data_IF_899387844339
#
_entry.id   IF_899387844339
#
_cell.length_a   1.000
_cell.length_b   1.000
_cell.length_c   1.000
_cell.angle_alpha   90.00
_cell.angle_beta   90.00
_cell.angle_gamma   90.00
#
_symmetry.space_group_name_H-M   'P 1'
#
loop_
_entity.id
_entity.type
_entity.pdbx_description
1 polymer ?
#
# COMPACT_ATOMS: atom_id res chain seq x y z
N UNK A 1 -5.41 -35.79 -21.62
CA UNK A 1 -5.93 -35.30 -20.22
C UNK A 1 -7.13 -34.56 -20.78
N UNK A 2 -7.99 -35.41 -20.25
CA UNK A 2 -9.52 -34.76 -20.32
C UNK A 2 -9.83 -33.30 -20.04
N UNK A 3 -9.86 -32.61 -21.06
CA UNK A 3 -10.31 -30.99 -20.11
C UNK A 3 -11.82 -30.87 -19.46
N UNK A 4 -11.99 -31.27 -18.68
CA UNK A 4 -12.98 -31.07 -17.48
C UNK A 4 -14.12 -30.02 -18.38
N UNK A 5 -15.17 -30.12 -19.11
CA UNK A 5 -16.33 -29.79 -19.67
C UNK A 5 -16.90 -28.77 -18.86
N UNK A 6 -16.76 -28.89 -17.41
CA UNK A 6 -16.83 -27.58 -16.52
C UNK A 6 -16.35 -26.79 -16.30
N UNK A 7 -14.84 -26.77 -16.66
CA UNK A 7 -14.44 -25.84 -16.86
C UNK A 7 -14.37 -23.75 -17.72
N UNK A 8 -14.86 -22.96 -17.02
CA UNK A 8 -15.03 -21.91 -17.68
C UNK A 8 -13.65 -21.37 -18.56
N UNK A 9 -14.11 -20.95 -19.77
CA UNK A 9 -13.20 -20.75 -20.76
C UNK A 9 -12.18 -19.78 -19.97
N UNK A 10 -10.85 -20.33 -19.92
CA UNK A 10 -9.49 -19.07 -19.79
C UNK A 10 -9.17 -18.64 -20.68
N UNK A 11 -8.89 -17.65 -21.56
CA UNK A 11 -8.00 -17.13 -22.41
C UNK A 11 -6.29 -17.25 -21.90
N UNK A 12 -5.43 -18.00 -20.71
CA UNK A 12 -4.15 -17.58 -20.22
C UNK A 12 -3.22 -17.17 -21.40
N UNK A 13 -2.38 -15.83 -20.86
CA UNK A 13 -1.00 -15.59 -21.44
C UNK A 13 0.03 -16.18 -20.54
N UNK A 14 1.08 -16.06 -21.43
CA UNK A 14 2.37 -16.45 -20.94
C UNK A 14 2.51 -16.28 -19.72
N UNK A 15 3.12 -17.17 -18.75
CA UNK A 15 3.20 -16.57 -17.08
C UNK A 15 1.81 -16.85 -16.18
N UNK A 16 0.75 -16.34 -17.07
CA UNK A 16 -0.18 -16.52 -16.18
C UNK A 16 -0.95 -17.69 -15.68
N UNK A 17 -1.50 -17.83 -14.69
CA UNK A 17 -2.69 -18.93 -13.68
C UNK A 17 -3.77 -18.77 -13.69
N UNK A 18 -4.93 -19.37 -13.84
CA UNK A 18 -6.44 -19.05 -13.12
C UNK A 18 -6.62 -19.40 -11.83
N UNK A 19 -7.15 -18.49 -11.14
CA UNK A 19 -7.90 -18.99 -10.01
C UNK A 19 -9.11 -18.63 -10.20
N UNK A 20 -9.76 -20.03 -10.00
CA UNK A 20 -11.11 -20.15 -10.44
C UNK A 20 -11.92 -20.04 -9.10
N UNK A 21 -13.08 -19.22 -9.44
CA UNK A 21 -13.65 -18.95 -7.95
C UNK A 21 -15.05 -19.10 -8.53
N UNK A 22 -15.77 -19.99 -7.62
CA UNK A 22 -17.45 -20.56 -7.72
C UNK A 22 -17.67 -20.32 -6.49
N UNK A 23 -19.30 -19.71 -6.54
CA UNK A 23 -19.92 -19.01 -5.57
C UNK A 23 -20.81 -20.74 -5.22
N UNK A 24 -20.28 -21.33 -3.97
CA UNK A 24 -20.63 -22.27 -3.25
C UNK A 24 -21.91 -22.42 -2.45
N UNK A 25 -21.91 -21.34 -1.83
CA UNK A 25 -23.59 -20.80 -1.17
C UNK A 25 -23.36 -19.61 -1.43
N UNK A 26 -24.90 -18.68 -1.63
CA UNK A 26 -25.01 -17.77 -1.27
C UNK A 26 -26.35 -17.41 -0.53
N UNK A 27 -26.67 -16.40 0.27
CA UNK A 27 -28.75 -15.46 0.89
C UNK A 27 -28.22 -14.22 -0.09
N UNK A 28 -29.64 -14.19 -0.72
CA UNK A 28 -30.04 -13.17 -0.93
C UNK A 28 -30.50 -12.22 0.19
N UNK A 29 -30.70 -10.72 0.03
CA UNK A 29 -31.49 -9.75 1.03
C UNK A 29 -32.91 -9.91 0.95
N UNK A 30 -33.50 -10.28 0.22
CA UNK A 30 -34.54 -10.51 -0.52
C UNK A 30 -35.25 -12.07 -1.07
N UNK A 31 -34.59 -13.15 0.08
CA UNK A 31 -35.06 -14.49 -0.98
C UNK A 31 -36.48 -14.56 -1.76
N UNK A 32 -37.80 -14.05 -1.25
CA UNK A 32 -38.55 -13.70 -2.13
C UNK A 32 -39.08 -13.40 -3.59
N UNK A 33 -37.84 -12.63 -3.77
CA UNK A 33 -37.67 -12.09 -4.91
C UNK A 33 -37.28 -12.75 -6.17
N UNK A 34 -36.54 -14.04 -6.27
CA UNK A 34 -35.96 -14.76 -6.61
C UNK A 34 -36.99 -16.11 -6.82
N UNK A 35 -37.42 -16.53 -8.13
CA UNK A 35 -38.23 -17.86 -8.51
C UNK A 35 -37.44 -18.85 -8.21
N UNK A 36 -36.12 -19.24 -8.49
CA UNK A 36 -35.82 -20.33 -8.16
C UNK A 36 -33.94 -19.55 -7.45
N UNK A 37 -33.10 -21.16 -6.73
CA UNK A 37 -31.91 -21.10 -6.07
C UNK A 37 -30.94 -20.64 -7.96
N UNK A 38 -31.20 -21.87 -8.21
CA UNK A 38 -29.94 -21.67 -9.58
C UNK A 38 -30.72 -20.73 -10.35
N UNK A 39 -31.95 -19.67 -10.34
CA UNK A 39 -31.61 -18.78 -11.40
C UNK A 39 -30.77 -17.34 -10.62
N UNK A 40 -30.83 -17.56 -9.70
CA UNK A 40 -30.31 -16.34 -8.59
C UNK A 40 -28.87 -16.89 -8.20
N UNK A 41 -28.37 -18.19 -7.77
CA UNK A 41 -27.14 -18.05 -8.64
C UNK A 41 -26.12 -17.21 -9.80
N UNK A 42 -27.39 -17.93 -11.06
CA UNK A 42 -26.49 -17.51 -12.15
C UNK A 42 -26.44 -16.01 -12.21
N UNK A 43 -27.40 -15.32 -11.56
CA UNK A 43 -27.38 -13.74 -12.11
C UNK A 43 -26.60 -13.71 -11.10
N UNK A 44 -26.18 -13.73 -10.16
CA UNK A 44 -25.54 -13.64 -8.97
C UNK A 44 -23.71 -13.57 -9.54
N UNK A 45 -23.76 -14.75 -10.05
CA UNK A 45 -22.41 -15.15 -10.56
C UNK A 45 -21.94 -13.78 -11.59
N UNK A 46 -22.55 -13.67 -12.79
CA UNK A 46 -22.77 -12.77 -13.29
C UNK A 46 -22.77 -11.35 -12.70
N UNK A 47 -23.53 -11.06 -12.20
CA UNK A 47 -22.83 -9.41 -11.60
C UNK A 47 -21.74 -9.66 -10.42
N UNK A 48 -21.49 -10.42 -10.04
CA UNK A 48 -20.16 -10.49 -9.09
C UNK A 48 -18.92 -10.65 -10.17
N UNK A 49 -18.78 -11.21 -11.40
CA UNK A 49 -17.66 -11.03 -12.21
C UNK A 49 -17.72 -9.56 -12.90
N UNK A 50 -18.85 -8.99 -13.27
CA UNK A 50 -18.72 -7.52 -13.41
C UNK A 50 -18.28 -6.60 -12.41
N UNK A 51 -18.85 -6.75 -10.96
CA UNK A 51 -18.37 -5.69 -9.83
C UNK A 51 -16.99 -6.11 -9.48
N UNK A 52 -16.20 -7.42 -9.88
CA UNK A 52 -14.77 -7.76 -9.92
C UNK A 52 -14.43 -7.66 -10.73
N UNK A 53 -14.96 -6.89 -11.98
CA UNK A 53 -14.05 -6.60 -12.68
C UNK A 53 -13.99 -5.18 -12.85
N UNK A 54 -14.94 -4.32 -11.90
CA UNK A 54 -14.51 -3.15 -11.71
C UNK A 54 -13.36 -2.83 -10.78
N UNK A 55 -13.02 -3.65 -10.25
CA UNK A 55 -12.01 -3.60 -8.98
C UNK A 55 -10.68 -3.13 -9.12
N UNK A 56 -10.42 -2.71 -8.12
CA UNK A 56 -8.76 -2.15 -8.30
C UNK A 56 -7.54 -3.35 -7.91
N UNK A 57 -7.33 -3.70 -8.62
CA UNK A 57 -6.16 -4.34 -8.95
C UNK A 57 -5.15 -4.42 -7.69
N UNK A 58 -4.89 -2.70 -7.90
CA UNK A 58 -3.56 -2.69 -7.49
C UNK A 58 -3.89 -2.66 -5.73
N UNK A 59 -4.60 -2.33 -5.56
CA UNK A 59 -5.52 -2.26 -3.72
C UNK A 59 -5.41 -4.12 -3.64
N UNK A 60 -6.42 -4.57 -4.69
CA UNK A 60 -6.48 -6.01 -4.21
C UNK A 60 -5.05 -6.88 -3.86
N UNK A 61 -3.89 -6.69 -4.74
CA UNK A 61 -2.97 -7.19 -4.84
C UNK A 61 -1.72 -7.07 -3.78
N UNK A 62 -2.04 -5.51 -3.17
CA UNK A 62 -1.12 -4.91 -1.84
C UNK A 62 -1.82 -5.94 -0.58
N UNK A 63 -3.53 -5.52 -0.61
CA UNK A 63 -3.82 -6.43 0.59
C UNK A 63 -3.04 -8.18 0.45
N UNK A 64 -3.28 -8.58 -0.78
CA UNK A 64 -2.12 -9.96 -0.93
C UNK A 64 -0.79 -9.77 -0.35
N UNK A 65 -0.02 -8.83 -1.17
CA UNK A 65 1.08 -8.81 -0.39
C UNK A 65 1.21 -9.10 1.02
N UNK A 66 0.80 -7.91 1.85
CA UNK A 66 1.11 -7.06 2.78
C UNK A 66 0.12 -8.68 4.52
N UNK A 67 0.01 -9.61 3.37
CA UNK A 67 -0.15 -11.11 4.06
C UNK A 67 0.86 -11.75 3.71
N UNK A 68 2.11 -11.51 2.73
CA UNK A 68 3.11 -12.21 2.57
C UNK A 68 2.74 -13.55 1.69
N UNK A 69 1.54 -13.80 1.02
CA UNK A 69 0.81 -15.08 0.43
C UNK A 69 1.29 -14.83 -0.89
N UNK A 70 1.22 -13.67 -1.75
CA UNK A 70 1.64 -13.06 -2.66
C UNK A 70 2.54 -12.83 -3.48
N UNK A 71 3.58 -12.77 -2.46
CA UNK A 71 4.84 -11.95 -2.71
C UNK A 71 5.26 -12.25 -4.44
N UNK A 72 5.76 -11.59 -5.35
CA UNK A 72 6.26 -11.82 -6.93
C UNK A 72 5.12 -12.25 -7.41
N UNK A 73 3.31 -11.87 -6.97
CA UNK A 73 2.80 -12.15 -8.54
C UNK A 73 2.18 -10.68 -8.55
N UNK A 74 1.17 -11.27 -10.06
CA UNK A 74 0.41 -10.07 -10.78
C UNK A 74 -1.19 -10.49 -10.17
N UNK A 75 -1.97 -9.04 -10.39
CA UNK A 75 -3.07 -9.34 -10.80
C UNK A 75 -3.33 -8.86 -11.96
N UNK A 76 -3.77 -9.62 -12.84
CA UNK A 76 -4.23 -9.22 -14.24
C UNK A 76 -5.25 -8.87 -14.84
N UNK A 77 -6.42 -9.83 -14.68
CA UNK A 77 -7.85 -9.26 -15.03
C UNK A 77 -8.74 -10.06 -14.38
N UNK A 78 -10.03 -9.88 -14.39
CA UNK A 78 -11.35 -11.38 -14.01
C UNK A 78 -11.39 -11.50 -15.64
N UNK A 79 -11.58 -12.93 -15.80
CA UNK A 79 -11.67 -13.29 -16.62
C UNK A 79 -13.67 -13.84 -16.50
N UNK A 80 -14.59 -14.23 -17.82
CA UNK A 80 -15.57 -14.38 -17.47
C UNK A 80 -15.54 -15.86 -16.85
N UNK A 81 -16.76 -15.80 -16.05
CA UNK A 81 -16.95 -17.55 -15.05
C UNK A 81 -16.02 -16.88 -13.73
N UNK A 82 -15.79 -15.85 -13.52
CA UNK A 82 -14.86 -15.15 -12.35
C UNK A 82 -13.82 -16.32 -11.85
N UNK A 83 -12.41 -16.03 -13.35
CA UNK A 83 -11.49 -16.75 -13.01
C UNK A 83 -10.98 -14.79 -13.00
N UNK A 84 -10.07 -15.17 -11.42
CA UNK A 84 -8.88 -14.53 -11.75
C UNK A 84 -7.72 -14.60 -12.67
N UNK A 85 -7.04 -13.97 -13.16
CA UNK A 85 -5.69 -14.05 -13.95
C UNK A 85 -4.73 -13.39 -12.86
N UNK A 86 -3.83 -14.66 -12.56
CA UNK A 86 -2.69 -14.43 -11.56
C UNK A 86 -1.71 -14.38 -12.31
N UNK A 87 -0.45 -13.41 -12.72
CA UNK A 87 0.75 -13.12 -13.33
C UNK A 87 1.72 -13.76 -12.24
N UNK A 88 3.13 -14.12 -12.93
CA UNK A 88 4.33 -15.08 -12.22
C UNK A 88 5.44 -14.48 -13.32
N UNK A 89 6.42 -13.86 -12.44
CA UNK A 89 7.84 -13.83 -12.81
C UNK A 89 8.95 -14.22 -12.39
N UNK A 90 8.61 -15.11 -11.38
CA UNK A 90 9.39 -16.13 -10.50
C UNK A 90 8.78 -17.30 -10.07
N UNK A 91 9.47 -18.45 -10.07
CA UNK A 91 8.83 -19.74 -9.79
C UNK A 91 8.47 -19.94 -8.43
N UNK A 92 9.43 -19.31 -7.45
CA UNK A 92 9.13 -18.99 -6.33
C UNK A 92 7.77 -18.42 -5.54
N UNK A 93 7.12 -17.65 -6.44
CA UNK A 93 5.88 -16.79 -6.44
C UNK A 93 5.35 -17.70 -7.13
N UNK A 94 5.46 -18.94 -7.84
CA UNK A 94 3.93 -19.55 -8.18
C UNK A 94 3.91 -20.76 -7.31
N UNK A 95 4.80 -20.99 -7.05
CA UNK A 95 5.18 -22.37 -5.78
C UNK A 95 4.30 -22.11 -4.69
N UNK A 96 4.50 -20.83 -4.29
CA UNK A 96 3.90 -20.11 -2.72
C UNK A 96 2.41 -20.25 -3.16
N UNK A 97 2.19 -19.48 -4.71
CA UNK A 97 0.71 -19.60 -4.81
C UNK A 97 -0.15 -21.00 -4.65
N UNK A 98 0.43 -21.87 -5.42
CA UNK A 98 0.25 -23.41 -5.62
C UNK A 98 -0.05 -23.89 -4.38
N UNK A 99 1.01 -23.85 -3.32
CA UNK A 99 1.18 -24.22 -1.77
C UNK A 99 0.00 -23.71 -1.15
N UNK A 100 -0.61 -22.41 -1.47
CA UNK A 100 -1.95 -22.06 -0.73
C UNK A 100 -3.50 -22.76 -1.54
N UNK A 101 -2.94 -22.97 -2.66
CA UNK A 101 -3.93 -23.64 -3.06
C UNK A 101 -4.51 -25.57 -2.74
N UNK A 102 -2.92 -25.99 -2.40
CA UNK A 102 -3.26 -27.40 -2.05
C UNK A 102 -3.08 -27.81 -0.57
N UNK A 103 -2.59 -26.34 0.05
CA UNK A 103 -3.22 -27.20 1.94
C UNK A 103 -4.37 -25.66 2.33
N UNK A 104 -5.33 -25.93 0.86
CA UNK A 104 -6.85 -25.61 1.08
C UNK A 104 -6.72 -23.86 1.72
N UNK A 105 -6.02 -22.95 1.98
CA UNK A 105 -5.51 -21.61 2.15
C UNK A 105 -5.94 -20.80 1.18
N UNK A 106 -5.76 -20.59 0.28
CA UNK A 106 -6.41 -20.06 -1.07
C UNK A 106 -7.92 -19.22 -1.18
N UNK A 107 -8.80 -20.59 -0.49
CA UNK A 107 -10.17 -20.24 -0.61
C UNK A 107 -10.58 -18.95 0.66
N UNK A 108 -9.95 -19.15 1.75
CA UNK A 108 -10.25 -18.46 2.76
C UNK A 108 -9.11 -17.07 2.04
N UNK A 109 -8.84 -17.04 1.56
CA UNK A 109 -8.13 -15.80 1.27
C UNK A 109 -8.74 -15.04 0.24
N UNK A 110 -9.08 -15.84 -1.03
CA UNK A 110 -10.06 -15.29 -1.76
C UNK A 110 -11.19 -14.26 -1.26
N UNK A 111 -12.10 -14.91 -0.08
CA UNK A 111 -12.85 -14.78 0.24
C UNK A 111 -12.89 -13.71 1.37
N UNK A 112 -11.89 -13.67 2.10
CA UNK A 112 -11.42 -12.48 2.67
C UNK A 112 -11.14 -11.23 1.74
N UNK A 113 -10.65 -11.42 0.70
CA UNK A 113 -10.02 -10.42 -0.61
C UNK A 113 -11.44 -9.58 -0.90
N UNK A 114 -11.85 -10.83 -1.71
CA UNK A 114 -13.15 -10.14 -2.97
C UNK A 114 -14.32 -10.07 -2.13
N UNK A 115 -15.02 -10.76 -1.29
CA UNK A 115 -16.24 -10.51 -0.71
C UNK A 115 -16.10 -9.61 0.77
N UNK A 116 -16.30 -8.38 0.30
CA UNK A 116 -16.34 -7.66 1.18
C UNK A 116 -17.66 -7.12 1.70
N UNK A 117 -18.03 -6.13 2.66
CA UNK A 117 -19.47 -5.33 2.67
C UNK A 117 -20.25 -4.51 1.89
N UNK A 118 -19.49 -3.60 1.22
CA UNK A 118 -19.53 -3.08 0.48
C UNK A 118 -20.01 -3.90 -0.94
N UNK A 119 -19.49 -4.75 -1.11
CA UNK A 119 -19.60 -5.76 -2.11
C UNK A 119 -20.98 -6.74 -2.26
N UNK A 120 -21.21 -7.14 -1.26
CA UNK A 120 -22.31 -7.38 -0.33
C UNK A 120 -23.69 -6.72 -0.66
N UNK A 121 -23.83 -5.40 -0.48
CA UNK A 121 -24.92 -4.49 -0.47
C UNK A 121 -24.99 -3.98 -2.15
N UNK A 122 -24.43 -3.99 -2.98
CA UNK A 122 -23.98 -4.24 -3.95
C UNK A 122 -24.93 -5.05 -5.03
N UNK A 123 -24.19 -6.41 -4.36
CA UNK A 123 -25.09 -7.74 -5.04
C UNK A 123 -26.09 -8.13 -4.28
N UNK A 124 -27.01 -7.09 -3.29
CA UNK A 124 -28.29 -7.51 -3.15
C UNK A 124 -27.95 -8.75 -2.19
N UNK A 125 -26.71 -9.00 -1.63
CA UNK A 125 -26.85 -10.70 -0.73
C UNK A 125 -25.97 -10.01 0.51
N UNK A 126 -26.57 -11.15 1.25
CA UNK A 126 -26.46 -11.40 3.32
C UNK A 126 -25.08 -11.92 3.57
N UNK A 127 -24.81 -12.65 2.27
CA UNK A 127 -23.43 -13.81 2.45
C UNK A 127 -23.17 -14.29 0.84
N UNK A 128 -22.19 -14.66 0.85
CA UNK A 128 -21.47 -14.88 -0.46
C UNK A 128 -20.49 -15.71 0.24
N UNK A 129 -19.75 -17.48 -0.28
CA UNK A 129 -19.10 -18.25 0.21
C UNK A 129 -19.03 -18.72 -1.28
N UNK A 130 -16.87 -18.53 -1.46
CA UNK A 130 -16.73 -18.89 -2.33
C UNK A 130 -16.01 -20.39 -2.23
N UNK A 131 -15.45 -20.65 -3.18
CA UNK A 131 -14.64 -21.72 -3.60
C UNK A 131 -13.45 -21.46 -4.37
N UNK A 132 -12.21 -21.89 -4.32
CA UNK A 132 -11.09 -21.44 -5.04
C UNK A 132 -10.73 -22.81 -5.50
N UNK A 133 -10.28 -22.84 -7.26
CA UNK A 133 -9.53 -23.84 -8.22
C UNK A 133 -7.99 -23.56 -8.59
N UNK A 134 -6.99 -24.26 -8.17
CA UNK A 134 -6.45 -23.90 -9.50
C UNK A 134 -5.99 -25.03 -9.95
N UNK A 135 -5.73 -25.76 -11.76
CA UNK A 135 -5.91 -26.49 -12.45
C UNK A 135 -4.33 -26.64 -12.74
N UNK A 136 -3.56 -27.91 -12.40
CA UNK A 136 -2.28 -28.66 -12.69
C UNK A 136 -1.73 -28.19 -14.13
N UNK A 137 -2.76 -28.43 -14.83
CA UNK A 137 -2.36 -28.64 -16.20
C UNK A 137 -1.68 -26.60 -16.68
N UNK A 138 -2.10 -25.47 -16.40
CA UNK A 138 -1.90 -24.48 -15.98
C UNK A 138 -0.67 -24.20 -15.41
N UNK A 139 -0.59 -24.75 -14.02
CA UNK A 139 0.54 -24.73 -13.09
C UNK A 139 2.14 -24.71 -13.95
N UNK A 140 1.65 -26.50 -14.41
CA UNK A 140 2.65 -27.07 -15.27
C UNK A 140 3.54 -26.43 -16.09
N UNK A 141 2.09 -25.55 -17.13
CA UNK A 141 2.65 -25.22 -18.22
C UNK A 141 3.05 -23.25 -18.10
N UNK A 142 2.77 -22.69 -16.88
CA UNK A 142 3.69 -22.04 -16.53
C UNK A 142 4.87 -22.19 -15.77
N UNK A 143 5.02 -23.31 -14.64
CA UNK A 143 6.55 -23.77 -14.51
C UNK A 143 7.44 -23.67 -15.42
N UNK A 144 6.42 -24.50 -16.68
CA UNK A 144 7.75 -24.39 -17.83
C UNK A 144 7.85 -23.05 -18.43
N UNK A 145 7.16 -22.56 -18.85
CA UNK A 145 7.25 -21.37 -19.60
C UNK A 145 8.07 -20.33 -18.45
N UNK A 146 8.28 -20.45 -16.95
CA UNK A 146 9.07 -19.82 -16.36
C UNK A 146 10.78 -20.29 -15.98
N UNK A 147 10.71 -21.87 -16.91
CA UNK A 147 12.26 -22.62 -16.53
C UNK A 147 12.78 -22.59 -18.10
N UNK A 148 11.71 -22.33 -19.18
CA UNK A 148 11.96 -22.20 -20.30
C UNK A 148 12.51 -20.59 -20.56
N UNK A 149 12.42 -19.30 -19.51
CA UNK A 149 12.43 -18.44 -19.79
C UNK A 149 14.53 -17.89 -19.53
N UNK A 150 14.94 -17.70 -20.96
CA UNK A 150 15.97 -17.05 -20.42
C UNK A 150 15.62 -15.62 -20.11
N UNK A 151 15.75 -14.55 -19.74
CA UNK A 151 15.29 -13.48 -19.62
C UNK A 151 16.09 -12.58 -20.18
N UNK A 152 14.68 -12.43 -21.30
CA UNK A 152 14.58 -11.33 -22.13
C UNK A 152 13.49 -10.48 -21.87
N UNK A 153 14.60 -9.02 -21.20
CA UNK A 153 13.80 -8.13 -20.43
C UNK A 153 12.52 -7.84 -21.91
N UNK A 154 11.20 -7.59 -22.16
CA UNK A 154 9.99 -7.28 -22.57
C UNK A 154 10.02 -5.98 -22.36
N UNK A 155 9.84 -4.75 -23.62
CA UNK A 155 9.36 -3.56 -23.47
C UNK A 155 8.28 -3.27 -22.82
N UNK A 156 8.57 -2.88 -22.04
CA UNK A 156 7.55 -2.18 -21.06
C UNK A 156 5.96 -1.42 -22.17
N UNK A 157 6.02 -1.03 -23.35
CA UNK A 157 5.15 -0.52 -24.10
C UNK A 157 4.11 -2.00 -24.16
N UNK A 158 4.97 -3.23 -24.65
CA UNK A 158 4.14 -4.23 -24.90
C UNK A 158 2.59 -4.48 -23.84
N UNK A 159 3.07 -3.92 -22.44
CA UNK A 159 1.86 -4.94 -21.00
C UNK A 159 1.13 -2.92 -21.20
N UNK A 160 0.29 -3.39 -21.62
CA UNK A 160 -0.49 -1.78 -21.17
C UNK A 160 -0.83 -1.28 -19.71
N UNK A 161 -0.82 -2.11 -18.84
CA UNK A 161 -1.06 -1.97 -17.26
C UNK A 161 0.26 -1.48 -16.92
N UNK A 162 0.91 -2.28 -17.04
CA UNK A 162 2.77 -1.16 -16.69
C UNK A 162 2.70 -0.05 -16.83
N UNK A 163 2.31 0.19 -18.34
CA UNK A 163 2.66 1.25 -19.36
C UNK A 163 1.59 2.61 -18.66
N UNK A 164 -0.01 2.03 -18.36
CA UNK A 164 -0.52 2.97 -17.21
C UNK A 164 -0.39 3.15 -15.95
N UNK A 165 0.00 2.33 -15.11
CA UNK A 165 0.83 2.32 -13.98
C UNK A 165 2.12 3.63 -14.12
N UNK A 166 3.26 3.54 -15.01
CA UNK A 166 3.75 4.34 -15.49
C UNK A 166 3.80 5.67 -15.25
N UNK A 167 2.76 5.60 -16.24
CA UNK A 167 2.17 6.85 -16.39
C UNK A 167 1.34 8.20 -15.00
N UNK A 168 0.66 6.75 -14.13
CA UNK A 168 0.25 7.26 -13.02
C UNK A 168 1.33 7.91 -12.14
N UNK A 169 2.57 7.09 -12.23
CA UNK A 169 3.83 7.47 -11.34
C UNK A 169 4.44 8.60 -12.07
N UNK A 170 4.87 8.84 -13.18
CA UNK A 170 5.10 10.20 -13.80
C UNK A 170 3.89 11.44 -13.31
N UNK A 171 3.19 10.99 -13.59
CA UNK A 171 1.98 12.39 -12.94
C UNK A 171 2.18 12.80 -11.69
N UNK A 172 1.99 11.58 -10.94
CA UNK A 172 2.00 12.41 -9.77
C UNK A 172 3.73 12.72 -9.15
N UNK A 173 4.42 12.23 -9.49
CA UNK A 173 6.15 12.30 -9.50
C UNK A 173 6.61 14.24 -9.92
N UNK A 174 5.83 14.56 -10.74
CA UNK A 174 5.78 15.53 -11.75
C UNK A 174 4.63 16.49 -10.84
N UNK A 175 4.26 16.62 -9.82
CA UNK A 175 3.50 16.73 -8.89
C UNK A 175 3.85 17.21 -7.67
N UNK A 176 4.72 15.94 -7.04
CA UNK A 176 5.54 15.68 -5.78
C UNK A 176 6.72 16.32 -6.14
N UNK A 177 7.75 16.57 -7.06
CA UNK A 177 8.46 17.51 -7.10
C UNK A 177 8.41 18.64 -6.60
N UNK A 178 7.12 19.80 -6.66
CA UNK A 178 6.43 20.93 -6.23
C UNK A 178 6.58 20.66 -4.56
N UNK A 179 5.95 20.11 -4.58
CA UNK A 179 5.13 19.76 -3.30
C UNK A 179 6.56 19.07 -2.04
N UNK A 180 7.80 18.22 -2.59
CA UNK A 180 8.44 18.50 -1.43
C UNK A 180 9.47 19.50 -1.44
N UNK A 181 9.02 20.28 -2.39
CA UNK A 181 10.36 21.70 -2.42
C UNK A 181 9.55 22.61 -1.24
N UNK A 182 8.28 22.66 -1.46
CA UNK A 182 6.92 22.63 -0.31
C UNK A 182 7.50 22.79 1.16
N UNK A 183 7.72 21.52 1.75
CA UNK A 183 8.17 20.60 2.36
C UNK A 183 9.53 21.05 2.75
N UNK A 184 10.78 20.89 2.22
CA UNK A 184 11.86 21.69 2.46
C UNK A 184 11.98 22.72 3.34
N UNK A 185 10.88 24.18 2.74
CA UNK A 185 10.62 25.24 2.80
C UNK A 185 9.73 24.83 4.54
N UNK A 186 9.49 24.21 4.63
CA UNK A 186 8.30 23.91 5.72
C UNK A 186 9.19 23.64 6.86
N UNK A 187 10.26 22.57 6.84
CA UNK A 187 10.97 22.20 7.66
C UNK A 187 11.84 23.25 7.61
N UNK A 188 12.66 24.09 7.07
CA UNK A 188 13.35 25.06 7.01
C UNK A 188 13.38 26.41 8.05
N UNK A 189 12.10 26.97 7.45
CA UNK A 189 11.10 27.43 8.56
C UNK A 189 11.11 27.11 9.98
N UNK A 190 10.23 25.91 9.94
CA UNK A 190 9.83 25.13 10.98
C UNK A 190 11.63 25.79 12.11
N UNK A 191 12.65 24.93 11.16
CA UNK A 191 13.83 25.04 11.83
C UNK A 191 14.24 26.59 12.82
N UNK A 192 14.26 27.37 11.84
CA UNK A 192 14.61 29.28 12.05
C UNK A 192 13.84 29.27 13.55
N UNK A 193 12.27 28.43 13.53
CA UNK A 193 11.65 28.79 14.78
C UNK A 193 11.97 27.34 16.22
N UNK A 194 12.95 27.24 16.01
CA UNK A 194 13.08 25.87 16.68
C UNK A 194 12.93 26.19 18.39
N UNK A 195 13.69 27.51 18.58
CA UNK A 195 14.24 28.22 19.90
C UNK A 195 12.74 28.60 20.61
N UNK A 196 11.94 28.87 19.94
CA UNK A 196 10.86 29.47 20.35
C UNK A 196 9.77 28.69 20.45
N UNK A 197 9.64 27.45 19.44
CA UNK A 197 9.06 25.88 20.08
C UNK A 197 9.03 25.82 21.44
N UNK A 198 10.69 25.35 21.41
CA UNK A 198 10.99 24.63 22.85
C UNK A 198 10.69 25.79 23.98
N UNK A 199 11.09 26.31 24.03
CA UNK A 199 9.98 27.83 24.95
C UNK A 199 8.61 27.46 25.42
N UNK A 200 7.90 27.55 24.57
CA UNK A 200 6.74 27.40 24.42
C UNK A 200 6.40 26.11 24.81
N UNK A 201 7.11 24.93 24.56
CA UNK A 201 6.97 23.47 24.90
C UNK A 201 7.10 23.48 26.00
N UNK A 202 8.43 23.84 26.79
CA UNK A 202 8.75 24.14 28.23
C UNK A 202 7.78 24.75 28.79
N UNK A 203 7.11 25.48 28.39
CA UNK A 203 5.86 26.33 29.41
C UNK A 203 4.60 25.49 30.15
N UNK A 204 4.51 24.70 28.77
CA UNK A 204 3.27 23.81 29.32
C UNK A 204 3.46 22.38 29.74
N UNK A 205 4.50 21.93 29.47
CA UNK A 205 5.13 20.78 30.54
C UNK A 205 5.19 20.57 32.06
N UNK A 206 4.22 20.07 32.60
CA UNK A 206 3.94 19.14 33.89
C UNK A 206 6.16 19.48 34.64
N UNK A 207 5.48 19.54 35.67
CA UNK A 207 7.70 19.91 36.53
C UNK A 207 8.29 18.87 36.27
N UNK A 208 7.18 17.83 36.64
CA UNK A 208 7.99 16.18 36.62
C UNK A 208 8.02 15.52 35.27
N UNK A 209 8.13 16.63 33.99
CA UNK A 209 8.13 15.86 32.85
C UNK A 209 9.68 16.16 31.99
N UNK A 210 10.21 14.96 32.48
CA UNK A 210 11.63 14.97 31.90
C UNK A 210 11.72 14.51 30.63
N UNK A 211 10.54 13.65 29.76
CA UNK A 211 11.18 12.75 28.51
C UNK A 211 9.76 12.81 28.13
N UNK A 212 9.53 13.15 26.81
CA UNK A 212 8.49 12.83 26.30
C UNK A 212 8.32 11.04 25.36
N UNK A 213 8.07 10.13 25.84
CA UNK A 213 7.62 9.01 25.40
C UNK A 213 6.49 8.99 23.69
N UNK A 214 5.66 9.88 23.34
CA UNK A 214 5.12 9.82 22.35
C UNK A 214 4.27 11.23 21.84
N UNK A 215 4.33 11.44 20.64
CA UNK A 215 3.47 12.29 20.54
C UNK A 215 2.17 12.59 20.66
N UNK A 216 1.21 11.32 20.92
CA UNK A 216 0.23 11.38 21.50
C UNK A 216 0.07 11.75 23.20
N UNK A 217 0.97 11.39 23.89
CA UNK A 217 1.48 12.30 25.38
C UNK A 217 1.81 13.88 25.34
N UNK A 218 2.16 14.55 24.01
CA UNK A 218 2.55 15.72 23.55
C UNK A 218 1.51 16.19 22.97
N UNK A 219 0.06 15.71 22.06
CA UNK A 219 -0.82 16.34 21.72
C UNK A 219 -1.84 16.59 23.25
N UNK A 220 -1.68 15.65 24.41
CA UNK A 220 -2.54 15.71 25.58
C UNK A 220 -2.68 16.27 26.13
N UNK A 221 -0.65 16.83 26.89
CA UNK A 221 -0.47 17.74 27.53
C UNK A 221 -0.95 19.19 26.94
N UNK A 222 -0.90 19.42 25.50
CA UNK A 222 -1.01 20.29 24.72
C UNK A 222 -2.73 21.24 24.59
N UNK A 223 -3.07 20.01 24.57
CA UNK A 223 -4.64 19.94 24.75
C UNK A 223 -5.08 20.25 26.08
N UNK A 224 -4.55 20.21 27.15
CA UNK A 224 -4.82 20.46 28.63
C UNK A 224 -4.50 21.76 28.84
N UNK A 225 -3.13 22.36 28.43
CA UNK A 225 -2.48 23.96 28.33
C UNK A 225 -3.52 24.94 27.60
N UNK A 226 -4.06 24.59 26.44
CA UNK A 226 -5.21 25.11 25.69
C UNK A 226 -6.66 25.50 26.76
N UNK A 227 -6.69 25.64 27.88
CA UNK A 227 -7.87 26.21 28.74
C UNK A 227 -8.39 26.91 28.60
N UNK A 228 -7.70 27.97 27.70
CA UNK A 228 -8.22 29.75 27.67
C UNK A 228 -7.90 29.98 26.20
N UNK A 229 -8.71 30.93 25.58
CA UNK A 229 -8.53 31.59 24.26
C UNK A 229 -6.88 32.28 23.98
N UNK A 230 -6.84 32.98 25.54
CA UNK A 230 -5.38 33.32 25.62
C UNK A 230 -3.79 32.72 25.83
N UNK A 231 -4.40 31.36 26.54
CA UNK A 231 -3.50 30.55 26.55
C UNK A 231 -3.02 29.53 25.25
N UNK A 232 -4.44 29.48 24.17
CA UNK A 232 -4.32 29.14 22.62
C UNK A 232 -3.57 29.98 22.10
N UNK A 233 -3.52 30.92 21.63
CA UNK A 233 -2.63 31.85 21.10
C UNK A 233 -1.15 32.09 21.22
N UNK A 234 -0.83 31.53 22.63
CA UNK A 234 0.87 31.80 22.84
C UNK A 234 1.25 29.68 22.50
N UNK A 235 0.47 28.89 21.81
CA UNK A 235 0.27 27.74 21.60
C UNK A 235 0.30 27.94 20.02
N UNK A 236 0.43 28.78 18.94
CA UNK A 236 -0.14 28.52 17.50
C UNK A 236 1.49 27.87 17.05
N UNK A 237 3.07 28.12 17.81
CA UNK A 237 3.89 27.31 17.13
C UNK A 237 3.80 25.78 17.16
N UNK A 238 2.91 25.62 18.57
CA UNK A 238 3.14 24.11 18.66
C UNK A 238 2.02 23.47 17.75
N UNK A 239 0.78 24.06 17.32
CA UNK A 239 -0.41 24.19 16.32
C UNK A 239 -0.04 23.98 14.97
N UNK A 240 1.41 25.02 14.85
CA UNK A 240 1.83 24.58 13.09
C UNK A 240 2.63 23.53 12.96
N UNK A 241 3.36 23.02 14.09
CA UNK A 241 3.99 21.93 14.67
C UNK A 241 3.13 20.58 13.98
N UNK A 242 2.07 20.58 14.90
CA UNK A 242 1.03 19.03 14.48
C UNK A 242 0.95 19.03 13.30
N UNK A 243 0.43 20.67 12.35
CA UNK A 243 -0.15 20.74 11.50
C UNK A 243 1.26 20.48 10.36
N UNK A 244 1.78 20.78 10.19
CA UNK A 244 3.21 19.88 9.62
C UNK A 244 3.66 18.53 9.61
N UNK A 245 3.32 18.02 11.06
CA UNK A 245 3.58 16.33 11.16
C UNK A 245 2.60 15.62 10.62
N UNK A 246 0.87 16.27 10.49
CA UNK A 246 -0.29 16.09 9.85
C UNK A 246 0.52 16.13 8.12
N UNK A 247 0.88 17.58 7.98
CA UNK A 247 0.91 17.05 5.92
C UNK A 247 1.87 16.44 5.68
N UNK A 248 3.29 16.09 6.99
CA UNK A 248 3.82 15.00 5.93
C UNK A 248 3.90 13.50 6.57
N UNK A 249 2.90 13.69 7.23
CA UNK A 249 2.32 11.38 7.29
C UNK A 249 1.33 11.84 6.18
N UNK A 250 0.21 12.58 5.78
CA UNK A 250 -0.80 12.47 4.17
C UNK A 250 0.00 12.58 3.06
N UNK A 251 1.19 13.21 3.18
CA UNK A 251 1.86 13.12 2.06
C UNK A 251 3.14 11.38 1.91
N UNK A 252 3.13 11.13 2.86
CA UNK A 252 3.68 9.87 3.35
C UNK A 252 2.43 8.63 2.49
N UNK A 253 1.75 8.63 3.13
CA UNK A 253 0.34 8.21 2.99
C UNK A 253 -0.10 7.95 1.80
N UNK A 254 -0.19 9.09 0.84
CA UNK A 254 -0.38 9.12 -0.58
C UNK A 254 0.72 8.53 -1.29
N UNK A 255 2.03 8.52 -0.79
CA UNK A 255 3.07 7.62 -1.62
C UNK A 255 2.85 6.27 -1.14
N UNK A 256 2.92 5.76 0.24
CA UNK A 256 2.32 4.36 -0.21
C UNK A 256 1.22 3.97 -0.81
N UNK A 257 0.17 4.74 -0.71
CA UNK A 257 -1.07 4.35 -1.67
C UNK A 257 -0.53 4.16 -3.48
N UNK A 258 -0.37 5.37 -3.98
CA UNK A 258 0.12 6.15 -5.49
C UNK A 258 1.18 5.72 -6.16
N UNK A 259 2.18 5.55 -5.14
CA UNK A 259 3.88 4.62 -5.44
C UNK A 259 3.95 3.56 -4.81
N UNK A 260 3.97 3.30 -3.53
CA UNK A 260 4.33 1.80 -3.31
C UNK A 260 3.29 0.36 -3.94
N UNK A 261 1.94 1.13 -3.97
CA UNK A 261 1.20 0.30 -3.77
C UNK A 261 1.46 -0.53 -5.64
N UNK A 262 0.93 0.69 -6.50
CA UNK A 262 1.25 0.06 -8.06
C UNK A 262 2.37 -0.33 -8.23
N UNK A 263 3.29 -0.13 -7.69
CA UNK A 263 5.00 -0.96 -7.85
C UNK A 263 5.05 -2.38 -7.49
N UNK A 264 4.11 -2.79 -6.61
CA UNK A 264 3.92 -4.45 -6.43
C UNK A 264 2.97 -4.93 -7.99
N UNK A 265 2.67 -4.17 -8.49
CA UNK A 265 1.85 -4.75 -9.71
C UNK A 265 2.86 -4.74 -11.32
N UNK A 266 4.07 -4.25 -11.08
CA UNK A 266 4.70 -3.91 -12.40
C UNK A 266 5.36 -5.17 -12.19
N UNK A 267 5.45 -5.64 -13.75
CA UNK A 267 6.27 -6.67 -13.85
C UNK A 267 7.90 -6.79 -14.12
N UNK A 268 8.40 -7.81 -13.11
CA UNK A 268 9.72 -7.69 -13.06
C UNK A 268 10.31 -7.66 -14.48
N UNK A 269 9.53 -8.58 -15.34
CA UNK A 269 10.32 -8.51 -16.73
C UNK A 269 10.59 -7.61 -17.46
N UNK A 270 9.62 -6.62 -17.38
CA UNK A 270 9.82 -5.33 -17.63
C UNK A 270 10.79 -4.16 -17.30
N UNK A 271 11.09 -4.46 -15.94
CA UNK A 271 12.61 -3.76 -15.40
C UNK A 271 13.74 -4.21 -15.44
N UNK A 272 14.71 -2.95 -15.58
CA UNK A 272 15.85 -3.46 -14.97
C UNK A 272 16.28 -3.81 -13.79
N UNK A 273 17.39 -4.62 -13.48
CA UNK A 273 18.35 -4.86 -12.09
C UNK A 273 18.21 -3.45 -11.42
N UNK A 274 18.48 -2.42 -11.58
CA UNK A 274 18.26 -0.90 -11.23
C UNK A 274 17.14 -0.68 -10.39
N UNK A 275 16.36 -1.04 -11.40
CA UNK A 275 14.31 -0.62 -11.03
C UNK A 275 14.26 -1.60 -9.67
N UNK A 276 14.65 -2.94 -10.12
CA UNK A 276 14.08 -3.89 -8.99
C UNK A 276 15.16 -3.70 -7.28
N UNK A 277 15.96 -2.76 -7.63
CA UNK A 277 16.40 -2.53 -6.41
C UNK A 277 16.33 -1.26 -5.78
N UNK A 278 15.53 -0.35 -6.52
CA UNK A 278 14.79 0.69 -6.26
C UNK A 278 13.44 0.82 -5.25
N UNK A 279 12.37 -0.12 -6.39
CA UNK A 279 11.54 -0.40 -5.71
C UNK A 279 11.80 -0.90 -3.75
N UNK A 280 12.10 -1.80 -3.71
CA UNK A 280 12.06 -1.82 -2.43
C UNK A 280 12.42 -1.14 -1.18
N UNK A 281 13.78 -0.44 -1.42
CA UNK A 281 13.87 0.89 -0.53
C UNK A 281 12.91 1.89 -0.35
N UNK A 282 12.14 2.10 -1.35
CA UNK A 282 11.11 3.32 -1.62
C UNK A 282 9.76 3.15 -0.50
N UNK A 283 9.97 1.17 -0.47
CA UNK A 283 8.76 0.55 -0.06
C UNK A 283 9.05 1.16 1.34
N UNK A 284 10.61 0.44 2.08
CA UNK A 284 10.96 0.32 3.06
C UNK A 284 11.28 1.89 3.90
N UNK A 285 12.04 2.66 3.15
CA UNK A 285 11.69 4.04 3.66
C UNK A 285 10.38 4.97 3.75
N UNK A 286 9.57 4.59 3.17
CA UNK A 286 7.98 4.85 3.30
C UNK A 286 7.28 4.14 4.64
N UNK A 287 7.52 3.20 4.59
CA UNK A 287 6.97 2.16 5.72
C UNK A 287 7.76 2.38 7.04
N UNK A 288 9.11 2.70 7.27
CA UNK A 288 9.91 3.28 8.21
C UNK A 288 9.38 4.44 8.74
N UNK A 289 9.30 5.14 8.02
CA UNK A 289 9.43 6.36 8.20
C UNK A 289 7.47 7.17 9.00
N UNK A 290 6.40 6.39 8.15
CA UNK A 290 5.33 6.10 8.56
C UNK A 290 5.07 5.45 9.87
N UNK A 291 5.76 4.57 10.11
CA UNK A 291 5.82 4.11 11.47
C UNK A 291 6.60 4.85 12.47
N UNK A 292 7.80 6.01 12.37
CA UNK A 292 8.37 6.84 13.58
C UNK A 292 6.83 8.17 13.51
N UNK A 293 6.68 8.58 12.46
CA UNK A 293 5.80 8.94 12.60
C UNK A 293 3.98 9.00 13.24
N UNK A 294 3.97 7.52 13.80
CA UNK A 294 2.47 6.97 14.26
C UNK A 294 2.19 8.14 15.97
N UNK A 295 1.38 8.00 15.89
CA UNK A 295 1.00 8.98 17.47
C UNK A 295 1.41 8.62 18.78
N UNK A 296 1.55 7.32 18.43
CA UNK A 296 2.10 6.14 19.49
C UNK A 296 3.01 5.47 19.76
N UNK A 297 4.46 5.77 18.51
CA UNK A 297 5.82 5.87 18.09
C UNK A 297 6.27 6.12 20.00
N UNK A 298 7.74 5.32 19.90
CA UNK A 298 8.22 5.76 20.89
C UNK A 298 9.41 6.53 20.17
N UNK A 299 9.20 7.86 20.87
CA UNK A 299 10.19 9.41 20.30
C UNK A 299 11.23 9.09 20.50
N UNK A 300 11.41 8.42 21.71
CA UNK A 300 12.85 8.45 22.61
C UNK A 300 14.20 7.31 21.29
N UNK A 301 13.24 6.68 20.31
CA UNK A 301 14.19 6.10 19.48
C UNK A 301 14.35 6.33 18.15
N UNK A 302 13.81 7.52 18.25
CA UNK A 302 13.82 8.76 16.64
C UNK A 302 14.67 9.51 16.98
N UNK A 303 15.33 9.35 15.99
CA UNK A 303 16.99 11.12 16.27
C UNK A 303 16.94 10.74 14.75
N UNK A 304 17.20 12.75 14.62
CA UNK A 304 17.84 12.86 13.09
C UNK A 304 19.49 13.62 13.33
N UNK A 305 20.56 13.07 12.59
CA UNK A 305 21.82 13.58 12.97
C UNK A 305 22.10 14.95 12.64
N UNK A 306 21.54 15.53 11.48
CA UNK A 306 21.44 17.25 11.78
C UNK A 306 20.67 17.92 12.77
N UNK A 307 20.00 17.53 13.25
CA UNK A 307 19.12 18.68 14.29
C UNK A 307 19.54 17.90 15.49
N UNK A 308 19.66 16.60 15.93
CA UNK A 308 20.83 16.15 17.20
C UNK A 308 21.99 17.35 17.75
N UNK A 309 22.05 17.76 16.54
CA UNK A 309 23.55 18.70 16.84
C UNK A 309 23.22 20.62 16.86
N UNK A 310 21.70 20.73 16.81
CA UNK A 310 21.20 21.55 17.01
C UNK A 310 20.39 21.79 18.59
N UNK A 311 20.91 20.93 19.42
CA UNK A 311 20.15 20.54 21.20
C UNK A 311 21.60 20.38 21.73
N UNK A 312 21.28 21.25 22.92
CA UNK A 312 21.96 20.94 24.30
C UNK A 312 21.66 19.67 24.50
N UNK A 313 22.46 18.63 25.34
CA UNK A 313 22.50 17.27 25.70
C UNK A 313 21.34 17.21 26.86
N UNK A 314 21.52 18.16 27.86
CA UNK A 314 20.90 18.30 28.32
C UNK A 314 18.80 18.15 28.07
N UNK A 315 18.46 18.77 26.72
CA UNK A 315 17.37 18.84 26.03
C UNK A 315 17.09 17.43 25.53
N UNK A 316 17.82 16.61 25.45
CA UNK A 316 17.81 15.41 24.54
C UNK A 316 16.42 14.78 24.48
N UNK A 317 16.44 14.00 26.04
CA UNK A 317 15.52 13.15 26.00
C UNK A 317 14.05 13.75 26.78
N UNK A 318 14.08 15.28 26.24
CA UNK A 318 12.92 16.14 26.34
C UNK A 318 12.30 15.83 24.89
N UNK A 319 12.95 16.64 24.24
CA UNK A 319 12.54 16.74 22.54
C UNK A 319 13.32 16.33 20.97
N UNK A 320 14.53 15.87 21.77
CA UNK A 320 15.08 15.44 20.13
C UNK A 320 14.39 14.39 18.97
N UNK A 321 13.52 13.25 20.14
CA UNK A 321 12.34 12.41 18.88
C UNK A 321 11.20 13.41 18.98
N UNK A 322 10.82 14.02 19.32
CA UNK A 322 9.44 15.33 18.30
C UNK A 322 9.95 15.80 17.71
N UNK A 323 11.45 16.69 17.96
CA UNK A 323 11.67 17.73 16.70
C UNK A 323 12.34 16.87 15.77
N UNK A 324 12.87 15.78 15.71
CA UNK A 324 13.28 14.71 14.66
C UNK A 324 12.22 14.53 13.66
N UNK A 325 11.03 14.13 13.73
CA UNK A 325 9.94 13.86 12.99
C UNK A 325 9.50 14.79 11.78
N UNK A 326 9.56 16.03 12.21
CA UNK A 326 9.63 16.62 10.93
C UNK A 326 11.09 17.04 10.23
N UNK A 327 12.48 16.72 9.75
CA UNK A 327 13.51 16.39 9.44
C UNK A 327 13.36 14.81 8.34
N UNK A 328 13.06 13.89 9.34
CA UNK A 328 13.00 11.86 8.81
C UNK A 328 12.00 11.98 7.98
N UNK A 329 10.68 13.08 8.06
CA UNK A 329 9.75 12.84 6.92
C UNK A 329 9.88 13.57 5.68
N UNK A 330 10.90 15.08 6.25
CA UNK A 330 10.78 15.65 4.63
C UNK A 330 11.92 14.97 3.99
N UNK A 331 13.48 14.57 4.66
CA UNK A 331 14.42 13.88 3.88
C UNK A 331 13.76 12.73 3.29
N UNK A 332 13.16 11.79 3.96
CA UNK A 332 12.33 10.59 3.46
C UNK A 332 11.85 10.74 1.83
N UNK A 333 10.61 11.97 2.44
CA UNK A 333 10.05 12.86 0.82
C UNK A 333 11.27 12.69 -0.40
N UNK A 334 11.88 13.64 0.14
CA UNK A 334 13.06 14.28 -0.54
C UNK A 334 13.64 12.96 -1.49
N UNK A 335 13.92 11.69 -0.56
CA UNK A 335 14.58 10.82 -1.20
C UNK A 335 14.00 9.74 -2.33
N UNK A 336 12.54 9.73 -2.01
CA UNK A 336 11.81 8.58 -2.42
C UNK A 336 11.63 9.17 -3.86
N UNK A 337 11.24 10.63 -3.25
CA UNK A 337 11.31 11.65 -4.75
C UNK A 337 12.38 11.29 -6.13
N UNK A 338 13.13 11.48 -5.31
CA UNK A 338 14.66 10.71 -6.10
C UNK A 338 14.46 9.64 -6.80
N UNK A 339 14.49 8.38 -5.71
CA UNK A 339 14.09 6.93 -5.96
C UNK A 339 13.48 6.86 -7.03
N UNK A 340 12.19 7.73 -7.05
CA UNK A 340 11.13 7.41 -8.23
C UNK A 340 11.60 8.04 -9.57
N UNK A 341 12.26 9.00 -9.31
CA UNK A 341 12.69 9.34 -10.74
C UNK A 341 13.76 8.49 -11.49
N UNK A 342 14.63 8.03 -10.27
CA UNK A 342 15.19 7.65 -10.88
C UNK A 342 14.34 5.84 -11.84
N UNK A 343 13.20 5.32 -11.17
CA UNK A 343 12.53 4.08 -11.17
C UNK A 343 11.87 4.90 -12.21
N UNK A 344 11.69 5.58 -12.78
CA UNK A 344 10.55 6.13 -13.65
C UNK A 344 11.17 6.57 -14.81
N UNK A 345 12.81 6.85 -14.90
CA UNK A 345 13.32 7.01 -16.19
C UNK A 345 14.41 5.74 -16.53
N UNK A 346 14.75 4.69 -15.56
CA UNK A 346 15.47 3.31 -16.31
C UNK A 346 15.04 2.59 -17.25
N UNK A 347 13.97 3.40 -17.48
CA UNK A 347 13.19 2.05 -18.62
C UNK A 347 13.48 2.58 -19.79
N UNK A 348 13.75 1.22 -20.76
CA UNK A 348 14.63 1.18 -21.90
C UNK A 348 13.53 1.84 -23.12
N UNK A 349 13.19 2.71 -23.09
CA UNK A 349 12.57 3.36 -24.42
C UNK A 349 12.42 2.58 -25.90
#
# INVERSE_FOLDING_TARGET
>A
MEKDASRPFFKRQEGEVGVYLTVYDAKASNPEAYGSEHFYFMELTERLFEELNKGDFVKMRATLEKKGDFKGCYIERFEKGIVLAVGFDDIDALERVWKLHTSEKLTGLMQDLLITQSLLKKLEATRIVLTTRMFEDEYTNCKNELLGRSLQKISIKTKQHDMDILQKLKNFQNRFNDDVQVLQETEANFGQKLGEFMMVAKQILPVNVIKIKTLKEFETIVKVAKGTPRAAKKLEVIDKYFDIIKKLRSALMEIEEVVCLPLFQMHKVCETERQRDVKPRIQTLTKETLQKLRVDADLQKVSHPGWNKRLLKSEHDLFLGLLSLVPIATEAAFDINCLLDEYINDFPL
#
